data_IF_479863484306
#
_entry.id   IF_479863484306
#
_cell.length_a   1.000
_cell.length_b   1.000
_cell.length_c   1.000
_cell.angle_alpha   90.00
_cell.angle_beta   90.00
_cell.angle_gamma   90.00
#
_symmetry.space_group_name_H-M   'P 1'
#
loop_
_entity.id
_entity.type
_entity.pdbx_description
1 polymer ?
#
# COMPACT_ATOMS: atom_id res chain seq x y z
N UNK A 1 -13.46 12.18 -0.53
CA UNK A 1 -11.84 12.27 -1.15
C UNK A 1 -11.05 13.21 -0.24
N UNK A 2 -11.85 14.11 0.12
CA UNK A 2 -10.89 14.92 0.92
C UNK A 2 -10.68 14.25 2.38
N UNK A 3 -11.47 13.55 2.73
CA UNK A 3 -11.64 12.67 4.05
C UNK A 3 -10.31 11.83 3.98
N UNK A 4 -10.42 11.01 2.75
CA UNK A 4 -9.70 9.83 2.66
C UNK A 4 -8.08 10.56 2.51
N UNK A 5 -8.15 11.77 2.05
CA UNK A 5 -6.48 12.23 2.11
C UNK A 5 -6.07 12.37 3.57
N UNK A 6 -7.17 13.08 4.41
CA UNK A 6 -6.79 13.18 5.49
C UNK A 6 -6.60 12.29 6.32
N UNK A 7 -6.95 11.05 6.40
CA UNK A 7 -6.67 9.89 7.32
C UNK A 7 -5.52 9.55 7.24
N UNK A 8 -5.17 9.64 5.88
CA UNK A 8 -3.71 9.17 5.33
C UNK A 8 -2.33 9.92 5.90
N UNK A 9 -2.53 11.59 6.00
CA UNK A 9 -2.07 12.77 5.90
C UNK A 9 -1.69 12.60 7.20
N UNK A 10 -2.51 12.00 8.47
CA UNK A 10 -2.25 12.00 9.65
C UNK A 10 -0.96 11.54 10.05
N UNK A 11 -0.82 10.45 9.29
CA UNK A 11 0.44 9.55 9.75
C UNK A 11 1.37 10.17 9.10
N UNK A 12 1.66 10.85 8.04
CA UNK A 12 2.75 10.85 7.28
C UNK A 12 3.41 12.31 7.96
N UNK A 13 3.50 12.94 9.21
CA UNK A 13 3.81 13.90 9.98
C UNK A 13 5.32 14.43 8.95
N UNK A 14 4.92 16.30 9.34
CA UNK A 14 6.29 16.66 9.31
C UNK A 14 7.80 16.43 9.17
N UNK A 15 7.68 15.59 10.36
CA UNK A 15 9.13 14.83 10.86
C UNK A 15 9.51 13.74 10.29
N UNK A 16 8.70 12.72 9.72
CA UNK A 16 8.46 11.73 9.17
C UNK A 16 9.16 12.23 7.60
N UNK A 17 9.03 12.90 7.10
CA UNK A 17 9.49 13.51 5.75
C UNK A 17 10.72 14.17 5.96
N UNK A 18 11.32 15.04 7.27
CA UNK A 18 12.59 14.79 7.66
C UNK A 18 13.64 14.06 7.88
N UNK A 19 12.89 13.37 8.67
CA UNK A 19 13.80 12.18 9.12
C UNK A 19 14.38 11.03 8.38
N UNK A 20 13.78 10.97 6.43
CA UNK A 20 13.91 9.87 5.83
C UNK A 20 13.38 8.55 6.70
N UNK A 21 12.29 8.50 7.60
CA UNK A 21 11.59 7.29 8.33
C UNK A 21 10.87 6.71 7.29
N UNK A 22 11.16 5.17 7.56
CA UNK A 22 10.77 4.00 6.46
C UNK A 22 9.23 4.00 7.15
N UNK A 23 8.57 4.27 6.23
CA UNK A 23 6.54 4.43 6.68
C UNK A 23 5.81 3.02 7.12
N UNK A 24 6.86 1.93 6.43
CA UNK A 24 6.43 0.69 6.76
C UNK A 24 6.62 0.14 8.17
N UNK A 25 7.52 0.77 9.03
CA UNK A 25 7.53 0.49 10.12
C UNK A 25 6.97 1.20 11.25
N UNK A 26 5.67 1.46 10.69
CA UNK A 26 5.23 2.48 11.66
C UNK A 26 3.47 1.65 11.58
N UNK A 27 2.36 1.98 11.77
CA UNK A 27 0.98 1.66 12.47
C UNK A 27 0.67 2.61 11.09
N UNK A 28 -0.23 1.90 10.18
CA UNK A 28 -0.86 1.69 8.89
C UNK A 28 -2.35 1.50 8.79
N UNK A 29 -2.78 1.78 9.80
CA UNK A 29 -3.82 1.48 9.88
C UNK A 29 -5.21 2.86 9.51
N UNK A 30 -4.51 3.60 9.53
CA UNK A 30 -4.85 4.91 8.49
C UNK A 30 -4.90 4.70 7.22
N UNK A 31 -3.35 4.25 6.75
CA UNK A 31 -3.47 3.55 5.31
C UNK A 31 -4.63 2.41 4.70
N UNK A 32 -4.87 1.18 5.82
CA UNK A 32 -5.55 0.11 5.44
C UNK A 32 -7.38 1.22 5.37
N UNK A 33 -7.56 2.00 6.28
CA UNK A 33 -8.70 2.95 5.66
C UNK A 33 -8.93 3.67 4.74
N UNK A 34 -8.19 4.58 4.25
CA UNK A 34 -7.83 5.09 3.40
C UNK A 34 -7.80 4.25 1.94
N UNK A 35 -7.48 3.17 2.14
CA UNK A 35 -7.79 1.96 0.87
C UNK A 35 -8.83 1.56 0.61
N UNK A 36 -9.54 1.00 1.56
CA UNK A 36 -11.10 0.88 1.85
C UNK A 36 -12.25 1.91 1.19
N UNK A 37 -11.51 3.14 1.47
CA UNK A 37 -12.50 4.42 1.43
C UNK A 37 -12.44 4.77 -0.18
N UNK A 38 -11.07 4.50 -0.36
CA UNK A 38 -11.07 4.80 -1.86
C UNK A 38 -11.26 3.78 -2.78
N UNK A 39 -10.96 2.71 -2.09
CA UNK A 39 -12.25 1.22 -3.55
C UNK A 39 -13.77 1.62 -3.54
N UNK A 40 -13.76 2.26 -2.49
CA UNK A 40 -15.52 2.49 -2.45
C UNK A 40 -15.64 3.82 -3.14
N UNK A 41 -14.92 5.00 -3.11
CA UNK A 41 -15.20 5.50 -3.95
C UNK A 41 -14.87 5.42 -5.81
N UNK A 42 -14.26 4.22 -5.49
CA UNK A 42 -13.88 4.32 -7.32
C UNK A 42 -14.94 3.39 -7.31
N UNK A 43 -15.32 2.50 -6.54
CA UNK A 43 -16.64 1.69 -6.92
C UNK A 43 -17.86 2.64 -7.62
N UNK A 44 -18.58 3.59 -6.55
CA UNK A 44 -19.05 4.13 -6.65
C UNK A 44 -19.40 5.56 -7.52
N UNK A 45 -17.86 6.46 -8.30
CA UNK A 45 -17.80 7.16 -9.03
C UNK A 45 -16.69 6.68 -9.74
N UNK A 46 -16.88 5.72 -10.52
CA UNK A 46 -15.70 5.78 -11.86
C UNK A 46 -15.32 6.34 -12.47
N UNK A 47 -16.16 7.59 -13.33
CA UNK A 47 -15.94 8.27 -14.23
C UNK A 47 -15.66 9.83 -13.71
N UNK A 48 -15.43 9.87 -12.23
CA UNK A 48 -15.11 11.04 -11.33
C UNK A 48 -13.53 11.19 -12.10
N UNK A 49 -13.77 13.00 -11.79
CA UNK A 49 -12.38 13.50 -12.55
C UNK A 49 -11.38 13.46 -11.52
N UNK A 50 -11.42 12.96 -10.46
CA UNK A 50 -10.76 12.16 -9.21
C UNK A 50 -10.34 10.62 -9.49
N UNK A 51 -11.28 9.79 -10.33
CA UNK A 51 -10.64 8.66 -10.63
C UNK A 51 -9.24 7.86 -10.54
N UNK A 52 -8.95 9.21 -11.75
CA UNK A 52 -7.37 8.60 -11.98
C UNK A 52 -6.33 8.52 -10.92
N UNK A 53 -6.26 10.04 -10.14
CA UNK A 53 -5.59 10.57 -9.09
C UNK A 53 -5.78 9.53 -7.42
N UNK A 54 -7.26 8.61 -7.25
CA UNK A 54 -7.53 7.67 -6.20
C UNK A 54 -6.84 6.52 -6.90
N UNK A 55 -6.91 5.66 -8.23
CA UNK A 55 -6.22 4.67 -8.70
C UNK A 55 -4.76 4.43 -8.29
N UNK A 56 -4.11 5.93 -8.63
CA UNK A 56 -2.83 5.91 -8.22
C UNK A 56 -2.37 5.91 -6.99
N UNK A 57 -3.19 6.26 -5.91
CA UNK A 57 -3.54 6.74 -4.54
C UNK A 57 -3.41 5.29 -3.82
N UNK A 58 -4.37 4.24 -4.87
CA UNK A 58 -5.08 2.89 -4.69
C UNK A 58 -3.45 1.99 -4.29
N UNK A 59 -2.89 2.24 -5.48
CA UNK A 59 -1.04 1.56 -5.75
C UNK A 59 -0.66 1.74 -4.82
N UNK A 60 -0.33 3.35 -4.52
CA UNK A 60 0.50 3.60 -3.82
C UNK A 60 -0.02 2.94 -2.13
N UNK A 61 -0.95 2.80 -1.36
CA UNK A 61 -0.85 2.69 -0.46
C UNK A 61 -1.31 0.88 0.12
N UNK A 62 -1.40 -0.04 -1.16
CA UNK A 62 -1.49 -1.35 -1.50
C UNK A 62 -0.04 -1.65 -1.16
N UNK A 63 1.26 -1.28 -1.93
CA UNK A 63 2.57 -1.57 -1.92
C UNK A 63 3.02 -0.63 -0.01
N UNK A 64 2.34 -0.06 0.33
CA UNK A 64 2.72 0.97 1.90
C UNK A 64 2.14 -0.82 2.75
N UNK A 65 1.04 -0.76 2.29
CA UNK A 65 0.74 -1.82 3.47
C UNK A 65 1.52 -3.10 3.20
N UNK A 66 1.88 -3.88 2.21
CA UNK A 66 2.36 -4.89 2.03
C UNK A 66 3.85 -4.55 2.35
N UNK A 67 4.30 -3.95 2.21
CA UNK A 67 5.67 -3.55 2.57
C UNK A 67 5.62 -3.48 4.70
N UNK A 68 4.69 -3.24 4.57
CA UNK A 68 4.45 -3.17 6.26
C UNK A 68 4.41 -4.77 7.18
N UNK A 69 3.80 -5.41 6.28
CA UNK A 69 3.32 -7.07 6.31
C UNK A 69 4.85 -7.30 6.08
N UNK A 70 5.29 -7.14 5.22
CA UNK A 70 7.00 -8.05 4.81
C UNK A 70 8.08 -7.53 5.68
N UNK A 71 7.63 -5.84 6.41
CA UNK A 71 8.55 -5.46 7.48
C UNK A 71 8.23 -6.17 9.01
N UNK A 72 7.15 -6.77 9.56
CA UNK A 72 7.29 -8.01 10.00
C UNK A 72 7.27 -9.35 10.02
N UNK A 73 7.53 -9.73 9.09
CA UNK A 73 7.91 -11.00 8.39
C UNK A 73 9.79 -11.06 8.49
N UNK A 74 9.97 -10.17 8.10
CA UNK A 74 11.30 -9.91 8.43
C UNK A 74 11.97 -9.86 9.62
N UNK A 75 11.30 -9.07 10.47
CA UNK A 75 11.65 -9.59 12.20
C UNK A 75 11.32 -11.02 12.29
N UNK A 76 10.61 -11.29 12.18
CA UNK A 76 10.17 -13.06 12.64
C UNK A 76 11.59 -13.70 12.19
N UNK A 77 12.01 -13.61 10.55
CA UNK A 77 12.98 -14.59 10.05
C UNK A 77 14.26 -14.04 11.14
N UNK A 78 14.29 -12.93 11.38
CA UNK A 78 15.35 -12.71 12.00
C UNK A 78 15.46 -13.34 13.66
N UNK A 79 14.38 -13.56 14.05
CA UNK A 79 14.01 -14.18 15.47
C UNK A 79 14.00 -15.59 15.27
N UNK A 80 14.36 -16.34 14.14
CA UNK A 80 13.91 -17.75 13.65
C UNK A 80 13.01 -17.72 13.87
N UNK A 81 11.73 -16.96 13.69
CA UNK A 81 10.13 -17.50 13.87
C UNK A 81 9.72 -17.79 12.48
N UNK A 82 9.92 -18.70 12.11
CA UNK A 82 9.59 -19.22 10.50
C UNK A 82 8.73 -19.33 9.87
N UNK A 83 7.71 -19.49 10.85
CA UNK A 83 6.05 -20.58 10.90
C UNK A 83 5.24 -18.83 10.94
N UNK A 84 5.78 -17.72 11.37
CA UNK A 84 5.03 -16.69 11.98
C UNK A 84 5.29 -15.71 10.47
N UNK A 85 6.48 -15.79 9.85
CA UNK A 85 7.28 -14.94 8.94
C UNK A 85 6.33 -16.02 7.26
N UNK A 86 6.28 -16.57 7.35
CA UNK A 86 5.52 -17.59 6.31
C UNK A 86 4.22 -17.49 6.38
N UNK A 87 3.40 -16.65 7.40
CA UNK A 87 2.03 -16.25 7.55
C UNK A 87 2.08 -14.82 7.39
N UNK A 88 2.69 -14.09 7.58
CA UNK A 88 2.81 -12.70 7.09
C UNK A 88 3.22 -12.54 5.87
N UNK A 89 4.47 -13.37 4.60
CA UNK A 89 4.46 -13.26 3.65
C UNK A 89 2.93 -13.78 2.53
N UNK A 90 2.71 -15.16 2.73
CA UNK A 90 1.59 -15.60 2.33
C UNK A 90 0.45 -14.64 2.39
N UNK A 91 0.05 -13.96 3.46
CA UNK A 91 -0.66 -13.20 3.55
C UNK A 91 -0.66 -11.85 2.56
N UNK A 92 0.43 -11.07 2.40
CA UNK A 92 0.78 -10.36 1.31
C UNK A 92 0.46 -10.96 -0.04
N UNK A 93 0.77 -11.81 -0.46
CA UNK A 93 0.36 -12.77 -1.55
C UNK A 93 -1.42 -12.82 -1.90
N UNK A 94 -1.71 -13.45 -0.86
CA UNK A 94 -2.99 -13.90 -1.26
C UNK A 94 -4.28 -12.36 -1.11
N UNK A 95 -4.13 -11.67 0.10
CA UNK A 95 -4.44 -10.67 0.11
C UNK A 95 -4.38 -9.12 -0.60
N UNK A 96 -3.23 -9.21 -0.93
CA UNK A 96 -2.52 -7.68 -1.75
C UNK A 96 -2.00 -8.36 -3.06
N UNK A 97 -2.70 -8.80 -3.93
CA UNK A 97 -2.33 -9.20 -4.71
C UNK A 97 -1.84 -8.21 -5.73
N UNK A 98 -0.63 -8.73 -6.99
CA UNK A 98 -0.28 -7.27 -7.58
C UNK A 98 0.36 -6.49 -6.95
N UNK A 99 0.72 -6.35 -5.88
CA UNK A 99 1.80 -5.37 -5.23
C UNK A 99 3.39 -5.49 -6.25
N UNK A 100 3.97 -4.51 -5.87
CA UNK A 100 5.79 -4.81 -6.05
C UNK A 100 6.32 -5.17 -5.01
N UNK A 101 6.03 -5.84 -3.89
CA UNK A 101 6.20 -6.06 -2.80
C UNK A 101 6.27 -7.91 -2.51
N UNK A 102 5.52 -8.61 -4.34
CA UNK A 102 4.88 -9.61 -4.02
C UNK A 102 6.57 -10.84 -4.35
N UNK A 103 7.83 -10.01 -5.44
CA UNK A 103 8.87 -10.81 -5.05
C UNK A 103 9.68 -11.16 -4.05
N UNK A 104 9.62 -10.15 -2.94
CA UNK A 104 10.16 -10.14 -1.47
C UNK A 104 9.49 -10.97 -1.05
N UNK A 105 8.24 -11.07 -0.53
CA UNK A 105 6.99 -11.88 -0.24
C UNK A 105 7.57 -13.24 -0.58
N UNK A 106 7.90 -13.83 -1.73
CA UNK A 106 8.48 -14.91 -2.08
C UNK A 106 9.49 -15.25 -1.80
N UNK A 107 10.94 -14.68 -1.26
CA UNK A 107 11.96 -14.96 -1.07
C UNK A 107 12.07 -14.98 0.30
N UNK A 108 10.77 -14.44 1.02
CA UNK A 108 10.96 -14.64 2.65
C UNK A 108 10.25 -16.02 2.81
N UNK A 109 9.39 -16.59 1.70
CA UNK A 109 8.90 -18.21 2.23
C UNK A 109 10.09 -19.15 1.64
N UNK A 110 10.60 -18.83 0.36
CA UNK A 110 12.23 -19.78 0.08
C UNK A 110 13.03 -19.75 1.25
N UNK A 111 13.43 -18.48 2.02
CA UNK A 111 14.23 -18.74 2.83
C UNK A 111 13.41 -19.72 4.07
N UNK A 112 12.05 -19.51 4.44
CA UNK A 112 11.39 -19.79 5.48
C UNK A 112 11.52 -21.08 5.46
N UNK A 113 10.97 -21.38 4.31
CA UNK A 113 10.89 -23.12 3.97
C UNK A 113 12.17 -23.58 3.73
N UNK A 114 13.02 -22.93 3.50
CA UNK A 114 14.82 -23.83 3.28
C UNK A 114 15.01 -24.11 5.00
N UNK A 115 14.57 -23.12 6.11
CA UNK A 115 15.31 -23.20 6.98
C UNK A 115 14.26 -24.31 7.74
N UNK A 116 13.19 -24.49 7.58
CA UNK A 116 12.19 -25.67 8.03
C UNK A 116 12.36 -26.85 7.25
N UNK A 117 13.22 -26.78 6.23
CA UNK A 117 13.00 -28.09 5.40
C UNK A 117 11.64 -29.17 4.84
N UNK A 118 11.08 -27.74 4.54
CA UNK A 118 9.64 -28.11 3.98
C UNK A 118 10.29 -27.89 2.05
N UNK A 119 10.62 -29.38 2.03
CA UNK A 119 11.43 -29.03 0.00
C UNK A 119 9.92 -29.42 -0.86
N UNK A 120 9.07 -29.91 -0.85
CA UNK A 120 8.43 -29.25 -1.95
C UNK A 120 7.53 -28.18 -1.88
N UNK A 121 7.39 -27.53 -0.35
CA UNK A 121 7.06 -25.99 -1.04
C UNK A 121 8.19 -24.78 -1.25
N UNK A 122 9.54 -25.63 -1.10
CA UNK A 122 10.49 -25.10 -1.31
C UNK A 122 10.65 -24.83 -3.22
N UNK A 123 10.73 -25.79 -3.81
CA UNK A 123 10.75 -26.50 -4.88
C UNK A 123 9.77 -25.09 -5.88
N UNK A 124 8.24 -25.43 -4.79
CA UNK A 124 7.26 -24.38 -5.97
C UNK A 124 7.41 -22.94 -5.52
N UNK A 125 7.99 -22.11 -4.40
CA UNK A 125 8.49 -21.50 -4.40
C UNK A 125 9.23 -20.62 -5.34
N UNK A 126 10.40 -21.67 -5.65
CA UNK A 126 11.32 -21.73 -6.73
C UNK A 126 10.97 -20.97 -7.86
N UNK A 127 10.15 -21.61 -8.63
CA UNK A 127 9.34 -22.01 -9.51
C UNK A 127 8.25 -20.49 -9.79
N UNK A 128 8.18 -20.15 -8.35
CA UNK A 128 6.88 -19.31 -8.55
C UNK A 128 7.89 -17.81 -8.47
N UNK A 129 9.14 -17.86 -8.18
CA UNK A 129 10.18 -16.96 -8.20
C UNK A 129 10.57 -16.68 -9.57
N UNK A 130 11.18 -17.73 -10.43
CA UNK A 130 11.37 -17.60 -11.61
C UNK A 130 9.92 -16.87 -12.47
N UNK A 131 8.90 -17.21 -12.28
CA UNK A 131 8.12 -16.67 -13.20
C UNK A 131 7.59 -15.51 -12.91
N UNK A 132 8.10 -14.86 -11.57
CA UNK A 132 8.05 -13.30 -11.26
C UNK A 132 9.10 -12.57 -10.71
N UNK A 133 9.61 -11.96 -11.98
CA UNK A 133 11.19 -11.17 -11.25
C UNK A 133 10.93 -10.53 -10.90
N UNK A 134 12.00 -9.60 -10.44
CA UNK A 134 11.57 -8.87 -9.37
C UNK A 134 11.11 -7.18 -10.34
N UNK A 135 10.15 -6.06 -9.77
CA UNK A 135 9.95 -5.52 -10.48
C UNK A 135 11.62 -4.38 -10.64
N UNK A 136 11.23 -3.75 -12.02
CA UNK A 136 12.85 -3.13 -12.48
C UNK A 136 12.90 -1.67 -11.60
N UNK A 137 13.77 -1.21 -11.12
CA UNK A 137 14.56 -0.56 -9.98
C UNK A 137 13.77 0.43 -10.39
N UNK A 138 13.85 1.02 -11.41
CA UNK A 138 12.95 2.36 -11.29
C UNK A 138 11.62 2.58 -10.97
N UNK A 139 10.62 1.63 -10.40
CA UNK A 139 9.50 1.46 -10.07
C UNK A 139 9.39 1.36 -7.86
N UNK A 140 10.63 1.78 -7.83
CA UNK A 140 10.68 2.43 -6.17
C UNK A 140 9.56 3.35 -5.75
N UNK A 141 8.34 2.29 -5.80
CA UNK A 141 7.10 3.93 -5.25
C UNK A 141 6.88 4.58 -4.43
N UNK A 142 8.26 4.82 -3.80
CA UNK A 142 8.38 6.48 -3.13
C UNK A 142 8.79 7.61 -4.49
N UNK A 143 8.97 7.15 -5.61
CA UNK A 143 9.07 8.37 -6.25
C UNK A 143 7.97 8.53 -6.84
N UNK A 144 6.82 7.90 -7.37
CA UNK A 144 5.46 8.35 -8.11
C UNK A 144 4.57 9.19 -7.49
N UNK A 145 4.53 9.53 -6.19
CA UNK A 145 3.17 10.19 -5.23
C UNK A 145 3.50 11.12 -4.80
N UNK A 146 4.85 11.46 -4.79
CA UNK A 146 5.27 12.82 -4.25
C UNK A 146 5.63 14.06 -5.12
N UNK A 147 4.85 13.88 -5.92
CA UNK A 147 5.01 14.77 -7.51
C UNK A 147 3.65 14.77 -8.03
N UNK A 148 2.66 13.83 -8.18
CA UNK A 148 1.22 14.18 -8.56
C UNK A 148 0.99 15.51 -7.85
N UNK A 149 0.75 16.12 -8.68
CA UNK A 149 -0.38 17.47 -8.39
C UNK A 149 -1.96 17.11 -7.83
N UNK A 150 -1.94 17.61 -6.73
CA UNK A 150 -3.58 17.91 -6.54
C UNK A 150 -4.22 18.46 -7.35
N UNK A 151 -5.55 17.34 -7.92
CA UNK A 151 -6.10 18.74 -9.11
C UNK A 151 -6.90 19.86 -8.05
N UNK A 152 -6.86 20.91 -8.35
CA UNK A 152 -7.47 22.14 -8.13
C UNK A 152 -8.64 22.10 -7.57
N UNK A 153 -8.90 22.20 -6.29
CA UNK A 153 -9.87 22.38 -5.47
C UNK A 153 -11.19 22.93 -6.17
N UNK A 154 -12.38 21.89 -6.56
CA UNK A 154 -13.45 22.38 -7.46
C UNK A 154 -13.74 23.75 -7.35
N UNK A 155 -13.91 24.97 -7.72
CA UNK A 155 -14.37 26.24 -6.75
C UNK A 155 -16.18 25.49 -6.89
N UNK A 156 -16.05 26.07 -5.35
CA UNK A 156 -17.53 26.00 -4.63
C UNK A 156 -17.99 27.21 -5.48
N UNK A 157 -19.33 26.79 -6.18
CA UNK A 157 -19.92 26.79 -6.61
C UNK A 157 -22.01 27.15 -5.54
N UNK A 158 -21.29 28.32 -5.08
CA UNK A 158 -22.07 28.64 -4.36
C UNK A 158 -23.69 28.98 -5.27
N UNK A 159 -24.41 28.07 -5.31
CA UNK A 159 -25.46 28.46 -6.33
C UNK A 159 -26.25 29.31 -5.52
N UNK A 160 -26.31 30.65 -5.93
CA UNK A 160 -26.94 31.99 -5.50
C UNK A 160 -28.43 32.06 -4.89
N UNK A 161 -28.52 30.78 -4.11
CA UNK A 161 -29.99 30.69 -3.32
C UNK A 161 -29.99 30.82 -1.86
N UNK A 162 -29.19 32.03 -1.47
CA UNK A 162 -29.13 32.49 -0.32
C UNK A 162 -29.41 33.60 0.21
N UNK A 163 -30.02 34.70 -1.44
CA UNK A 163 -30.47 35.98 -1.36
C UNK A 163 -32.24 35.75 -1.14
N UNK A 164 -32.82 35.43 -0.23
CA UNK A 164 -34.51 35.58 0.05
C UNK A 164 -34.39 35.11 1.59
N UNK A 165 -34.18 35.39 2.82
CA UNK A 165 -34.75 35.60 3.69
C UNK A 165 -33.64 36.95 4.99
N UNK A 166 -34.69 37.87 4.13
CA UNK A 166 -34.66 39.21 4.95
C UNK A 166 -35.93 39.75 4.60
N UNK A 167 -37.03 39.42 5.10
CA UNK A 167 -37.93 40.38 6.14
C UNK A 167 -38.19 39.70 6.82
#
# INVERSE_FOLDING_TARGET
YKRQLSSYTKDAGLLARVAKTDLSSRDVSGAKLAFSELTEFLTRFPDSQYAPYAKQRLIYLRNLVASNELAAADYYVTRKAYVAAIRRASYVLENIPNSNQNHRALQILKTSYEELGYIELLEDTEKLIALNPPPPSSESSNGLLQNVPLPDPIPLVVSGALSLIHI
#
